data_IF_795328469991
#
_entry.id   IF_795328469991
#
_cell.length_a   1.000
_cell.length_b   1.000
_cell.length_c   1.000
_cell.angle_alpha   90.00
_cell.angle_beta   90.00
_cell.angle_gamma   90.00
#
_symmetry.space_group_name_H-M   'P 1'
#
loop_
_entity.id
_entity.type
_entity.pdbx_description
1 polymer ?
#
# COMPACT_ATOMS: atom_id res chain seq x y z
N UNK A 1 -11.25 -1.73 -15.54
CA UNK A 1 -11.29 -1.03 -16.75
C UNK A 1 -10.39 0.45 -16.34
N UNK A 2 -10.11 0.84 -14.96
CA UNK A 2 -9.26 1.85 -14.52
C UNK A 2 -7.40 1.66 -15.06
N UNK A 3 -7.15 0.51 -14.55
CA UNK A 3 -5.86 0.05 -14.57
C UNK A 3 -4.95 0.31 -16.14
N UNK A 4 -5.70 -0.55 -16.96
CA UNK A 4 -5.90 -0.04 -18.47
C UNK A 4 -5.81 1.40 -18.92
N UNK A 5 -6.48 2.15 -18.24
CA UNK A 5 -6.66 3.35 -18.74
C UNK A 5 -5.59 4.46 -17.79
N UNK A 6 -4.92 3.73 -16.63
CA UNK A 6 -4.03 5.18 -16.06
C UNK A 6 -2.87 4.26 -16.82
N UNK A 7 -2.25 3.63 -17.35
CA UNK A 7 -1.34 2.56 -18.22
C UNK A 7 -0.81 3.97 -19.06
N UNK A 8 -2.50 3.49 -20.07
CA UNK A 8 -2.52 4.40 -21.35
C UNK A 8 -2.96 6.05 -20.96
N UNK A 9 -2.94 6.41 -20.10
CA UNK A 9 -3.06 8.24 -19.67
C UNK A 9 -1.62 8.61 -19.35
N UNK A 10 -1.04 7.58 -18.90
CA UNK A 10 0.69 8.17 -18.16
C UNK A 10 1.52 7.96 -19.85
N UNK A 11 1.51 6.97 -20.77
CA UNK A 11 1.95 6.63 -21.68
C UNK A 11 1.68 7.91 -22.73
N UNK A 12 0.86 8.67 -23.06
CA UNK A 12 -0.04 9.93 -23.56
C UNK A 12 0.24 11.10 -23.30
N UNK A 13 0.88 10.63 -22.50
CA UNK A 13 1.73 12.40 -22.13
C UNK A 13 2.37 13.05 -23.06
N UNK A 14 1.81 13.58 -24.24
CA UNK A 14 2.88 14.36 -25.41
C UNK A 14 2.22 15.79 -24.37
N UNK A 15 3.63 16.96 -24.57
CA UNK A 15 3.43 18.27 -24.34
C UNK A 15 2.34 18.82 -25.15
N UNK A 16 1.56 19.06 -24.74
CA UNK A 16 0.18 19.97 -24.90
C UNK A 16 0.58 21.32 -25.02
N UNK A 17 0.73 22.03 -26.26
CA UNK A 17 1.03 22.95 -26.61
C UNK A 17 0.02 24.13 -26.05
N UNK A 18 0.09 24.92 -25.03
CA UNK A 18 -1.11 25.54 -24.36
C UNK A 18 -0.72 27.20 -24.07
N UNK A 19 -1.78 28.09 -24.93
CA UNK A 19 -1.93 29.26 -24.64
C UNK A 19 -2.23 29.84 -23.36
N UNK A 20 -1.10 30.95 -23.48
CA UNK A 20 -1.21 32.24 -22.10
C UNK A 20 -2.76 32.70 -21.43
N UNK A 21 -2.98 32.96 -20.59
CA UNK A 21 -4.37 33.75 -19.52
C UNK A 21 -5.07 34.75 -21.57
N UNK A 22 -5.74 34.08 -21.38
CA UNK A 22 -7.11 35.33 -22.19
C UNK A 22 -6.56 37.04 -21.71
N UNK A 23 -5.74 37.55 -22.51
CA UNK A 23 -6.41 39.25 -21.93
C UNK A 23 -7.64 39.82 -22.59
N UNK A 24 -8.12 40.29 -21.21
CA UNK A 24 -9.21 40.70 -20.92
C UNK A 24 -10.33 41.37 -22.33
N UNK A 25 -9.62 40.98 -23.16
CA UNK A 25 -9.94 41.58 -24.56
C UNK A 25 -10.88 41.04 -25.58
N UNK A 26 -11.20 39.45 -25.33
CA UNK A 26 -11.85 38.94 -25.85
C UNK A 26 -12.96 37.93 -25.00
N UNK A 27 -14.14 38.36 -24.74
CA UNK A 27 -14.92 37.60 -23.48
C UNK A 27 -16.36 36.95 -24.12
N UNK A 28 -16.26 36.38 -24.78
CA UNK A 28 -17.11 35.31 -24.85
C UNK A 28 -17.37 34.49 -23.83
N UNK A 29 -18.85 34.33 -23.20
CA UNK A 29 -19.02 33.12 -22.24
C UNK A 29 -18.73 31.68 -22.13
N UNK A 30 -18.33 31.76 -23.80
CA UNK A 30 -17.59 30.27 -24.35
C UNK A 30 -16.61 29.80 -24.36
N UNK A 31 -15.94 31.25 -24.30
CA UNK A 31 -14.01 31.34 -23.75
C UNK A 31 -13.59 30.93 -22.43
N UNK A 32 -14.28 31.60 -21.48
CA UNK A 32 -14.39 31.48 -20.30
C UNK A 32 -14.50 30.33 -19.62
N UNK A 33 -15.95 29.25 -20.55
CA UNK A 33 -15.99 28.15 -19.84
C UNK A 33 -15.26 27.10 -20.61
N UNK A 34 -14.51 26.77 -21.62
CA UNK A 34 -13.66 26.43 -21.91
C UNK A 34 -11.92 26.32 -21.34
N UNK A 35 -11.95 27.71 -20.75
CA UNK A 35 -10.87 27.85 -19.70
C UNK A 35 -10.88 27.54 -18.88
N UNK A 36 -12.53 27.52 -17.51
CA UNK A 36 -12.55 26.28 -16.96
C UNK A 36 -12.62 25.07 -16.91
N UNK A 37 -13.30 24.71 -17.88
CA UNK A 37 -13.27 23.00 -18.20
C UNK A 37 -11.83 22.30 -18.43
N UNK A 38 -11.02 23.23 -19.20
CA UNK A 38 -9.59 23.03 -18.96
C UNK A 38 -8.71 22.85 -17.86
N UNK A 39 -9.32 24.14 -16.88
CA UNK A 39 -8.45 24.16 -15.71
C UNK A 39 -8.68 22.84 -14.43
N UNK A 40 -10.47 22.08 -14.96
CA UNK A 40 -10.60 21.51 -13.73
C UNK A 40 -10.23 20.06 -14.27
N UNK A 41 -10.07 20.18 -15.56
CA UNK A 41 -9.34 18.73 -16.32
C UNK A 41 -7.98 18.45 -16.24
N UNK A 42 -7.14 19.71 -15.80
CA UNK A 42 -5.72 19.62 -15.24
C UNK A 42 -5.95 19.61 -13.85
N UNK A 43 -6.38 19.91 -12.92
CA UNK A 43 -6.51 19.93 -11.42
C UNK A 43 -6.72 17.99 -11.25
N UNK A 44 -7.85 17.60 -12.01
CA UNK A 44 -8.31 16.24 -12.01
C UNK A 44 -7.29 15.29 -12.44
N UNK A 45 -6.44 15.34 -13.63
CA UNK A 45 -5.22 14.59 -13.94
C UNK A 45 -4.24 14.62 -12.95
N UNK A 46 -3.85 15.80 -12.40
CA UNK A 46 -2.64 16.04 -11.35
C UNK A 46 -3.30 14.88 -10.43
N UNK A 47 -4.58 15.16 -9.73
CA UNK A 47 -5.13 14.37 -8.78
C UNK A 47 -4.49 13.05 -8.62
N UNK A 48 -5.43 12.45 -9.92
CA UNK A 48 -5.30 11.37 -10.35
C UNK A 48 -3.70 10.72 -10.33
N UNK A 49 -2.93 11.31 -10.64
CA UNK A 49 -1.19 11.20 -11.02
C UNK A 49 -0.78 11.02 -9.62
N UNK A 50 -1.16 11.99 -8.63
CA UNK A 50 -0.76 11.92 -7.31
C UNK A 50 -1.64 10.26 -6.32
N UNK A 51 -2.71 10.25 -6.59
CA UNK A 51 -3.29 9.02 -6.02
C UNK A 51 -2.34 7.82 -6.50
N UNK A 52 -1.98 7.46 -8.14
CA UNK A 52 -1.49 6.82 -8.85
C UNK A 52 -0.15 6.45 -8.05
N UNK A 53 0.52 7.57 -7.88
CA UNK A 53 2.19 7.28 -7.08
C UNK A 53 2.04 6.98 -5.69
N UNK A 54 0.68 7.51 -4.72
CA UNK A 54 0.43 7.20 -3.67
C UNK A 54 0.50 5.38 -3.71
N UNK A 55 -0.69 5.05 -4.60
CA UNK A 55 -0.90 3.80 -4.41
C UNK A 55 1.11 2.93 -4.63
N UNK A 56 1.37 3.57 -5.68
CA UNK A 56 2.59 2.58 -5.87
C UNK A 56 3.72 2.41 -4.78
N UNK A 57 4.00 3.46 -4.27
CA UNK A 57 4.94 3.75 -2.88
C UNK A 57 3.74 3.12 -1.83
N UNK A 58 2.81 3.16 -1.40
CA UNK A 58 2.08 1.89 -0.81
C UNK A 58 2.17 0.86 -0.98
N UNK A 59 2.22 0.15 -1.94
CA UNK A 59 2.31 -1.13 -2.23
C UNK A 59 3.46 -1.74 -2.34
N UNK A 60 5.06 -0.79 -2.59
CA UNK A 60 6.13 -0.60 -2.46
C UNK A 60 6.80 -1.33 -0.99
N UNK A 61 6.56 -0.21 -0.21
CA UNK A 61 6.53 -0.52 1.30
C UNK A 61 5.97 -1.47 1.93
N UNK A 62 4.89 -1.41 1.40
CA UNK A 62 3.64 -3.18 1.80
C UNK A 62 4.66 -4.24 1.58
N UNK A 63 5.13 -4.32 0.42
CA UNK A 63 5.69 -5.27 -0.37
C UNK A 63 7.14 -5.86 0.76
N UNK A 64 7.66 -4.50 1.24
CA UNK A 64 9.10 -4.62 1.58
C UNK A 64 8.73 -4.67 3.14
N UNK A 65 7.98 -4.34 3.69
CA UNK A 65 6.95 -4.59 5.04
C UNK A 65 6.59 -6.38 4.96
N UNK A 66 6.22 -6.95 4.19
CA UNK A 66 5.42 -7.99 4.14
C UNK A 66 6.47 -8.99 4.37
N UNK A 67 7.70 -8.88 3.41
CA UNK A 67 9.11 -9.53 3.32
C UNK A 67 9.69 -9.71 4.40
N UNK A 68 9.74 -8.42 5.18
CA UNK A 68 10.47 -8.30 6.42
C UNK A 68 10.17 -8.70 7.50
N UNK A 69 8.65 -9.12 7.71
CA UNK A 69 7.67 -9.25 8.56
C UNK A 69 7.91 -11.26 8.52
N UNK A 70 7.73 -11.74 7.12
CA UNK A 70 7.95 -13.14 7.38
C UNK A 70 9.37 -13.52 7.81
N UNK A 71 10.35 -12.60 7.37
CA UNK A 71 11.71 -13.35 7.75
C UNK A 71 11.89 -12.79 9.61
N UNK A 72 11.16 -11.77 9.87
CA UNK A 72 11.38 -11.49 11.43
C UNK A 72 10.31 -12.83 12.39
N UNK A 73 9.29 -12.90 12.26
CA UNK A 73 8.61 -13.87 12.61
C UNK A 73 8.76 -15.44 12.71
N UNK A 74 9.50 -15.55 11.18
CA UNK A 74 9.75 -17.05 11.27
C UNK A 74 11.15 -17.13 12.15
N UNK A 75 11.91 -15.79 12.03
CA UNK A 75 13.60 -16.14 13.32
C UNK A 75 12.77 -16.37 14.72
N UNK A 76 11.66 -15.27 15.15
CA UNK A 76 11.44 -14.78 16.03
C UNK A 76 10.26 -16.19 16.69
N UNK A 77 10.03 -17.11 16.09
CA UNK A 77 9.14 -17.88 16.26
C UNK A 77 10.27 -19.18 16.89
N UNK A 78 11.77 -19.18 16.83
CA UNK A 78 12.39 -20.30 16.96
C UNK A 78 13.54 -20.07 18.65
N UNK A 79 12.84 -18.52 19.07
CA UNK A 79 13.46 -18.09 20.61
C UNK A 79 11.37 -17.82 21.09
N UNK A 80 10.55 -18.44 20.77
CA UNK A 80 9.04 -18.68 21.33
C UNK A 80 9.48 -19.48 22.53
N UNK A 81 9.16 -19.17 23.63
CA UNK A 81 9.08 -19.63 25.09
C UNK A 81 8.32 -20.84 25.07
N UNK A 82 7.42 -21.24 24.55
CA UNK A 82 6.51 -22.40 24.04
C UNK A 82 5.86 -22.52 22.85
N UNK A 83 5.03 -23.62 22.33
CA UNK A 83 4.98 -24.00 21.36
C UNK A 83 3.60 -23.48 20.65
N UNK A 84 3.01 -22.83 21.85
CA UNK A 84 1.67 -22.31 21.19
C UNK A 84 2.19 -20.75 20.92
N UNK A 85 3.12 -19.86 21.00
CA UNK A 85 3.80 -18.99 20.80
C UNK A 85 4.36 -19.03 19.74
N UNK A 86 5.02 -20.06 19.41
CA UNK A 86 6.08 -20.46 18.40
C UNK A 86 5.20 -20.37 16.77
N UNK A 87 3.53 -21.54 17.30
CA UNK A 87 2.23 -21.42 16.42
C UNK A 87 1.89 -20.62 16.00
N UNK A 88 1.97 -19.41 16.88
CA UNK A 88 1.10 -18.02 16.59
C UNK A 88 2.00 -17.13 15.73
N UNK A 89 3.10 -17.11 15.69
CA UNK A 89 4.18 -16.57 14.50
C UNK A 89 4.23 -17.08 13.64
N UNK A 90 4.38 -18.42 13.73
CA UNK A 90 4.42 -18.92 12.55
C UNK A 90 3.36 -19.11 11.47
N UNK A 91 2.58 -18.74 11.78
CA UNK A 91 0.88 -18.93 11.38
C UNK A 91 0.94 -17.02 10.88
N UNK A 92 1.28 -16.07 11.62
CA UNK A 92 1.43 -14.81 10.61
C UNK A 92 2.30 -14.86 9.80
N UNK A 93 3.68 -15.36 9.70
CA UNK A 93 4.43 -15.38 9.04
C UNK A 93 3.74 -15.99 7.51
N UNK A 94 2.91 -17.19 7.82
CA UNK A 94 2.32 -18.00 6.46
C UNK A 94 1.49 -17.14 5.99
N UNK A 95 0.35 -15.82 6.74
CA UNK A 95 -0.30 -14.79 6.75
C UNK A 95 0.36 -13.90 5.41
N UNK A 96 1.66 -13.46 6.14
CA UNK A 96 2.23 -12.34 5.33
C UNK A 96 3.00 -12.94 3.93
N UNK A 97 3.22 -14.07 3.85
CA UNK A 97 3.22 -14.71 2.45
C UNK A 97 2.09 -14.10 1.36
N UNK A 98 0.96 -14.26 1.79
CA UNK A 98 0.22 -14.10 0.83
C UNK A 98 -0.29 -13.11 0.68
N UNK A 99 0.05 -12.17 1.87
CA UNK A 99 -0.38 -10.64 1.57
C UNK A 99 0.70 -10.10 0.78
N UNK A 100 2.05 -10.51 0.66
CA UNK A 100 3.40 -10.44 -0.77
C UNK A 100 3.00 -10.46 -1.60
N UNK A 101 2.33 -11.76 -1.98
CA UNK A 101 1.95 -12.34 -2.87
C UNK A 101 0.66 -11.59 -3.81
N UNK A 102 -0.10 -11.09 -2.99
CA UNK A 102 -1.25 -9.82 -3.11
C UNK A 102 -0.84 -8.46 -3.95
N UNK A 103 0.14 -8.11 -3.13
CA UNK A 103 0.62 -6.91 -3.17
C UNK A 103 1.47 -6.90 -4.23
N UNK A 104 2.58 -7.76 -4.82
CA UNK A 104 3.10 -8.36 -5.63
C UNK A 104 2.71 -8.21 -7.01
N UNK A 105 1.21 -9.19 -6.98
CA UNK A 105 0.47 -9.02 -8.11
C UNK A 105 -0.13 -7.98 -8.23
N UNK A 106 -0.69 -7.53 -7.59
CA UNK A 106 -1.45 -6.21 -7.84
C UNK A 106 -0.35 -4.89 -8.60
N UNK A 107 0.99 -5.01 -7.57
CA UNK A 107 1.86 -4.02 -8.08
C UNK A 107 2.62 -4.31 -9.68
N UNK A 108 2.39 -5.75 -10.32
CA UNK A 108 2.84 -6.13 -11.30
C UNK A 108 1.73 -5.96 -12.95
N UNK A 109 0.70 -6.52 -12.48
CA UNK A 109 -0.27 -5.74 -12.81
C UNK A 109 -0.33 -4.49 -13.12
N UNK A 110 -0.14 -3.41 -12.77
CA UNK A 110 -0.04 -1.67 -12.95
C UNK A 110 0.98 -1.42 -13.44
N UNK A 111 2.13 -2.00 -13.02
CA UNK A 111 3.31 -1.37 -13.67
C UNK A 111 4.05 -2.27 -14.82
N UNK A 112 3.06 -3.55 -15.09
CA UNK A 112 4.10 -4.39 -15.88
C UNK A 112 4.94 -5.31 -15.64
N UNK A 113 5.83 -5.17 -14.69
CA UNK A 113 7.26 -5.61 -13.87
C UNK A 113 6.95 -5.93 -12.31
N UNK A 114 7.59 -7.44 -12.57
CA UNK A 114 8.37 -7.45 -10.85
C UNK A 114 8.59 -6.45 -9.83
N UNK A 115 8.13 -6.50 -8.78
CA UNK A 115 8.92 -5.35 -7.74
C UNK A 115 10.09 -5.60 -7.02
N UNK A 116 10.90 -4.77 -7.26
CA UNK A 116 12.69 -5.01 -6.95
C UNK A 116 12.64 -4.64 -5.86
N UNK A 117 13.03 -5.41 -5.03
CA UNK A 117 13.33 -4.80 -3.56
C UNK A 117 14.53 -5.52 -2.89
N UNK A 118 14.75 -5.41 -1.54
CA UNK A 118 16.22 -5.75 -0.35
C UNK A 118 15.09 -5.52 0.86
N UNK A 119 14.86 -6.37 1.36
CA UNK A 119 14.96 -6.74 2.36
C UNK A 119 15.76 -6.19 3.29
N UNK A 120 16.13 -5.65 4.80
CA UNK A 120 16.66 -5.52 5.97
C UNK A 120 16.51 -5.93 6.77
N UNK A 121 17.02 -7.62 7.39
CA UNK A 121 16.55 -8.04 8.32
C UNK A 121 16.80 -7.35 9.61
N UNK A 122 15.76 -7.52 10.45
CA UNK A 122 15.49 -6.59 12.00
C UNK A 122 15.96 -7.47 12.71
N UNK A 123 16.54 -7.03 13.60
CA UNK A 123 17.32 -7.34 14.74
C UNK A 123 16.52 -8.18 15.96
N UNK A 124 16.64 -9.19 16.20
CA UNK A 124 15.30 -9.66 17.58
C UNK A 124 16.36 -9.30 18.74
N UNK A 125 15.94 -8.71 19.65
CA UNK A 125 16.24 -8.80 21.09
C UNK A 125 16.00 -10.36 21.61
N UNK A 126 15.79 -9.84 22.62
CA UNK A 126 14.76 -10.67 23.64
C UNK A 126 13.62 -11.29 22.94
N UNK A 127 12.67 -12.48 23.36
CA UNK A 127 11.31 -12.27 22.58
C UNK A 127 10.41 -11.55 23.02
N UNK A 128 10.10 -10.71 24.38
CA UNK A 128 8.86 -9.92 24.51
C UNK A 128 9.44 -8.90 23.81
N UNK A 129 10.45 -8.47 24.31
CA UNK A 129 10.92 -6.72 22.87
C UNK A 129 10.69 -6.92 22.01
N UNK A 130 10.72 -7.45 21.51
CA UNK A 130 10.61 -8.30 19.67
C UNK A 130 9.36 -8.18 19.33
N UNK A 131 8.42 -8.98 20.18
CA UNK A 131 7.21 -9.60 19.99
C UNK A 131 6.51 -8.17 20.66
N UNK A 132 6.66 -7.30 20.96
CA UNK A 132 5.98 -5.92 21.08
C UNK A 132 6.55 -4.71 20.30
N UNK A 133 7.88 -4.94 19.29
CA UNK A 133 7.88 -4.25 17.69
C UNK A 133 7.11 -4.88 17.09
N UNK A 134 6.89 -6.21 16.64
CA UNK A 134 5.77 -7.07 15.78
C UNK A 134 4.63 -6.54 16.65
N UNK A 135 4.11 -6.50 17.40
CA UNK A 135 2.75 -5.87 17.92
C UNK A 135 2.69 -4.39 17.15
N UNK A 136 3.52 -3.55 17.27
CA UNK A 136 3.17 -2.02 17.15
C UNK A 136 3.47 -2.29 15.40
N UNK A 137 4.31 -2.95 15.10
CA UNK A 137 4.24 -2.92 13.49
C UNK A 137 3.11 -3.57 12.72
N UNK A 138 2.01 -4.62 13.20
CA UNK A 138 0.53 -4.92 12.77
C UNK A 138 -0.32 -3.96 12.92
N UNK A 139 0.15 -2.98 13.92
CA UNK A 139 -1.18 -2.00 14.49
C UNK A 139 -1.16 -0.76 13.31
N UNK A 140 0.25 -0.38 13.16
CA UNK A 140 0.73 0.56 11.67
C UNK A 140 0.61 0.03 10.24
N UNK A 141 0.55 -1.03 9.93
CA UNK A 141 0.11 -2.07 8.95
C UNK A 141 -1.63 -1.82 8.59
N UNK A 142 -2.06 -2.41 9.64
CA UNK A 142 -3.67 -2.25 9.96
C UNK A 142 -4.02 -1.08 9.23
N UNK A 143 -3.73 0.19 9.89
CA UNK A 143 -4.30 1.32 9.40
C UNK A 143 -3.56 1.80 8.09
N UNK A 144 -2.30 1.28 7.65
CA UNK A 144 -1.94 1.65 5.98
C UNK A 144 -2.90 1.41 5.42
N UNK A 145 -3.07 -0.31 5.61
CA UNK A 145 -3.83 -1.25 4.73
C UNK A 145 -5.24 -0.31 4.44
N UNK A 146 -5.75 -0.28 5.80
CA UNK A 146 -6.84 -0.01 6.39
C UNK A 146 -7.36 1.31 5.49
N UNK A 147 -6.92 2.59 5.03
CA UNK A 147 -6.59 3.78 4.74
C UNK A 147 -6.01 3.50 3.32
N UNK A 148 -5.53 2.61 2.20
CA UNK A 148 -5.75 2.38 0.87
C UNK A 148 -6.92 2.16 0.70
N UNK A 149 -7.72 0.85 1.86
CA UNK A 149 -8.66 0.08 0.90
C UNK A 149 -10.20 1.27 0.87
N UNK A 150 -9.86 2.53 1.33
CA UNK A 150 -10.94 3.61 1.91
C UNK A 150 -10.53 4.14 0.85
N UNK A 151 -9.21 4.79 1.06
CA UNK A 151 -8.90 5.21 -0.72
C UNK A 151 -9.21 4.87 -1.95
N UNK A 152 -9.36 3.29 -2.00
CA UNK A 152 -8.99 2.68 -2.91
C UNK A 152 -10.75 2.84 -4.31
N UNK A 153 -10.79 3.32 -5.11
CA UNK A 153 -11.79 3.64 -6.32
C UNK A 153 -11.85 2.02 -7.02
N UNK A 154 -10.63 1.52 -7.46
CA UNK A 154 -10.97 0.26 -8.06
C UNK A 154 -11.44 -0.65 -7.38
N UNK A 155 -11.85 -1.85 -7.63
CA UNK A 155 -12.17 -2.67 -6.59
C UNK A 155 -11.28 -3.77 -6.62
N UNK A 156 -10.58 -3.89 -7.57
CA UNK A 156 -9.52 -5.02 -7.48
C UNK A 156 -8.27 -4.32 -6.50
N UNK A 157 -8.48 -3.03 -6.38
CA UNK A 157 -7.25 -2.71 -5.50
C UNK A 157 -7.75 -2.81 -3.79
N UNK A 158 -9.04 -2.39 -3.94
CA UNK A 158 -10.10 -2.17 -2.78
C UNK A 158 -9.64 -3.53 -1.94
N UNK A 159 -9.69 -4.41 -2.80
CA UNK A 159 -10.07 -6.37 -2.26
C UNK A 159 -8.65 -6.45 -2.38
N UNK A 160 -7.85 -6.30 -2.66
CA UNK A 160 -6.26 -6.51 -2.33
C UNK A 160 -6.05 -6.19 -1.20
N UNK A 161 -6.69 -5.23 -0.35
CA UNK A 161 -6.10 -4.44 0.43
C UNK A 161 -6.71 -5.12 1.96
N UNK A 162 -8.29 -5.63 1.14
CA UNK A 162 -9.14 -6.10 2.08
C UNK A 162 -8.63 -6.86 3.80
N UNK A 163 -8.36 -8.17 2.69
CA UNK A 163 -7.48 -9.22 4.10
C UNK A 163 -6.62 -8.72 4.58
N UNK A 164 -5.53 -8.38 4.03
CA UNK A 164 -4.18 -7.07 4.83
C UNK A 164 -4.38 -6.83 6.10
N UNK A 165 -5.57 -6.05 5.80
CA UNK A 165 -5.83 -5.22 7.17
C UNK A 165 -6.51 -5.92 8.37
N UNK A 166 -7.70 -6.98 7.97
CA UNK A 166 -8.04 -7.76 8.71
C UNK A 166 -7.33 -8.43 9.23
N UNK A 167 -6.18 -9.43 8.79
CA UNK A 167 -5.07 -10.34 9.04
C UNK A 167 -4.42 -9.73 10.25
N UNK A 168 -3.78 -8.26 9.91
CA UNK A 168 -3.20 -7.41 10.77
C UNK A 168 -3.38 -7.30 12.25
N UNK A 169 -5.30 -6.62 12.07
CA UNK A 169 -5.87 -6.47 13.38
C UNK A 169 -5.79 -7.46 13.94
N UNK A 170 -5.73 -8.64 13.55
CA UNK A 170 -5.84 -10.46 14.18
C UNK A 170 -4.50 -10.74 14.86
N UNK A 171 -4.05 -10.29 13.91
CA UNK A 171 -2.39 -10.32 14.44
C UNK A 171 -1.60 -9.68 15.46
N UNK A 172 -2.20 -8.65 15.37
CA UNK A 172 -1.76 -7.68 16.44
C UNK A 172 -2.94 -8.03 18.45
N UNK A 173 -4.15 -8.38 18.11
CA UNK A 173 -4.78 -9.50 19.05
C UNK A 173 -3.61 -10.28 19.47
N UNK A 174 -3.43 -11.47 18.78
CA UNK A 174 -2.60 -12.55 19.22
C UNK A 174 -1.37 -12.11 19.67
N UNK A 175 -0.59 -11.22 19.37
CA UNK A 175 0.97 -10.92 19.93
C UNK A 175 0.30 -10.24 20.83
N UNK A 176 -0.53 -9.04 21.20
CA UNK A 176 -1.25 -8.80 22.31
C UNK A 176 -1.22 -9.80 23.20
N UNK A 177 -2.34 -11.26 23.13
CA UNK A 177 -2.45 -11.75 23.86
C UNK A 177 -0.92 -12.55 24.68
N UNK A 178 0.04 -13.02 23.61
CA UNK A 178 1.37 -13.77 23.91
C UNK A 178 1.93 -12.56 24.57
N UNK A 179 1.72 -11.19 24.90
CA UNK A 179 2.54 -10.42 25.50
C UNK A 179 2.07 -10.58 26.91
N UNK A 180 1.03 -10.91 27.36
CA UNK A 180 0.17 -10.43 28.31
C UNK A 180 -0.07 -12.17 29.03
N UNK A 181 -0.11 -13.46 28.66
CA UNK A 181 0.12 -14.43 29.18
C UNK A 181 1.46 -14.90 29.73
N UNK A 182 1.35 -15.55 30.95
CA UNK A 182 2.17 -16.16 32.10
C UNK A 182 2.68 -17.13 31.58
#
# INVERSE_FOLDING_TARGET
MFIRTLRKGLDNMQPYYFPAQPSSYYDSFQDRQYYWENQAARQQAQAQHQMYQELLNTLMSSIIGEATAIDFYTRLAEQAPNDYSKKVLLDAAQDEKKHLQLFTQLYTSITGKAPAYKIRPEKIKDFRQSLFEAYEDELSDYEKYRNAYLAATDATVRDTFFRPYSDEIKHAVKFSYLLNSR
#
